data_IF_909861909804
#
_entry.id   IF_909861909804
#
_cell.length_a   1.000
_cell.length_b   1.000
_cell.length_c   1.000
_cell.angle_alpha   90.00
_cell.angle_beta   90.00
_cell.angle_gamma   90.00
#
_symmetry.space_group_name_H-M   'P 1'
#
loop_
_entity.id
_entity.type
_entity.pdbx_description
1 polymer ?
#
# COMPACT_ATOMS: atom_id res chain seq x y z
N UNK A 1 21.31 -17.65 -5.16
CA UNK A 1 20.03 -16.01 -4.85
C UNK A 1 20.36 -14.78 -4.03
N UNK A 2 20.74 -14.15 -4.38
CA UNK A 2 20.81 -12.95 -2.82
C UNK A 2 19.02 -13.03 -2.25
N UNK A 3 19.10 -13.62 -0.86
CA UNK A 3 17.64 -12.90 -0.28
C UNK A 3 17.79 -11.47 0.09
N UNK A 4 16.77 -11.10 -0.90
CA UNK A 4 16.45 -9.61 -0.84
C UNK A 4 16.18 -9.17 1.04
N UNK A 5 17.12 -8.57 1.28
CA UNK A 5 16.71 -8.00 2.70
C UNK A 5 15.22 -7.11 2.77
N UNK A 6 14.10 -7.56 3.07
CA UNK A 6 13.34 -6.35 3.50
C UNK A 6 13.42 -5.69 4.90
N UNK A 7 13.35 -4.76 4.88
CA UNK A 7 12.99 -4.19 6.04
C UNK A 7 11.57 -3.47 6.65
N UNK A 8 11.15 -3.77 7.72
CA UNK A 8 9.33 -3.34 7.94
C UNK A 8 9.40 -2.00 8.02
N UNK A 9 8.50 -1.47 6.99
CA UNK A 9 8.43 -0.08 6.96
C UNK A 9 7.58 0.75 8.58
N UNK A 10 7.95 2.01 8.78
CA UNK A 10 7.45 2.44 10.23
C UNK A 10 6.27 2.96 9.63
N UNK A 11 5.30 2.60 10.48
CA UNK A 11 3.40 3.97 10.33
C UNK A 11 3.52 4.55 11.56
N UNK A 12 2.55 5.58 11.27
CA UNK A 12 1.89 6.44 12.11
C UNK A 12 1.67 5.39 13.59
N UNK A 13 1.52 5.70 14.65
CA UNK A 13 0.59 4.85 16.00
C UNK A 13 -0.28 5.11 15.97
N UNK A 14 -1.04 6.43 16.37
CA UNK A 14 -2.19 7.35 16.20
C UNK A 14 -2.81 6.99 14.41
N UNK A 15 -2.73 6.58 13.39
CA UNK A 15 -3.11 6.84 12.12
C UNK A 15 -4.56 5.91 12.07
N UNK A 16 -5.59 6.67 11.47
CA UNK A 16 -6.76 6.33 11.47
C UNK A 16 -7.01 5.98 10.19
N UNK A 17 -6.22 5.49 9.01
CA UNK A 17 -6.33 5.56 7.65
C UNK A 17 -7.31 3.74 7.81
N UNK A 18 -8.20 3.17 6.86
CA UNK A 18 -9.34 2.43 6.64
C UNK A 18 -7.94 1.09 6.08
N UNK A 19 -7.46 1.02 5.14
CA UNK A 19 -6.29 0.64 4.87
C UNK A 19 -5.11 0.18 6.31
N UNK A 20 -3.98 1.01 6.13
CA UNK A 20 -3.18 0.71 7.34
C UNK A 20 -3.21 1.15 8.45
N UNK A 21 -4.15 2.10 9.06
CA UNK A 21 -3.77 2.71 10.34
C UNK A 21 -4.49 1.31 11.35
N UNK A 22 -2.97 1.42 12.24
CA UNK A 22 -3.22 0.27 13.39
C UNK A 22 -4.38 0.80 14.43
N UNK A 23 -4.68 2.44 14.69
CA UNK A 23 -5.72 2.85 15.51
C UNK A 23 -7.27 3.05 14.90
N UNK A 24 -7.42 2.41 13.94
CA UNK A 24 -8.51 2.26 13.34
C UNK A 24 -9.26 0.86 13.87
N UNK A 25 -10.17 0.73 14.52
CA UNK A 25 -10.82 -0.20 15.04
C UNK A 25 -11.46 -1.66 13.91
N UNK A 26 -12.03 -0.49 12.52
CA UNK A 26 -12.79 -1.16 12.00
C UNK A 26 -11.81 -1.48 10.69
N UNK A 27 -10.57 -0.94 10.40
CA UNK A 27 -8.89 -1.27 9.55
C UNK A 27 -8.53 -2.26 9.43
N UNK A 28 -8.34 -2.65 8.28
CA UNK A 28 -7.57 -3.72 7.49
C UNK A 28 -5.92 -3.75 8.40
N UNK A 29 -5.75 -2.75 9.18
CA UNK A 29 -4.30 -2.36 9.38
C UNK A 29 -2.95 -3.18 8.71
N UNK A 30 -3.05 -3.00 8.29
CA UNK A 30 -2.00 -3.60 6.62
C UNK A 30 -0.76 -3.19 7.23
N UNK A 31 0.24 -3.91 7.30
CA UNK A 31 1.80 -3.79 7.63
C UNK A 31 2.49 -4.05 6.14
N UNK A 32 3.38 -3.46 6.25
CA UNK A 32 4.22 -3.04 5.03
C UNK A 32 5.66 -3.28 5.25
N UNK A 33 6.47 -4.33 4.30
CA UNK A 33 7.71 -4.50 4.49
C UNK A 33 7.90 -4.43 2.94
N UNK A 34 9.73 -3.47 2.68
CA UNK A 34 9.72 -3.14 1.36
C UNK A 34 11.53 -3.52 1.29
N UNK A 35 12.08 -3.15 0.03
CA UNK A 35 13.09 -3.30 -0.17
C UNK A 35 13.24 -2.10 -1.04
N UNK A 36 14.89 -2.05 -2.03
CA UNK A 36 14.93 -1.19 -3.26
C UNK A 36 13.80 -1.17 -4.48
N UNK A 37 13.64 -2.63 -4.99
CA UNK A 37 12.88 -2.30 -5.98
C UNK A 37 11.10 -2.97 -5.69
N UNK A 38 10.85 -3.13 -4.38
CA UNK A 38 9.47 -3.59 -4.11
C UNK A 38 8.77 -3.54 -2.57
N UNK A 39 8.00 -3.47 -2.51
CA UNK A 39 6.73 -3.21 -1.28
C UNK A 39 5.94 -4.54 -0.98
N UNK A 40 5.55 -5.10 0.31
CA UNK A 40 4.60 -5.84 -0.14
C UNK A 40 3.90 -6.06 1.71
N UNK A 41 2.98 -6.39 1.69
CA UNK A 41 2.18 -6.78 2.90
C UNK A 41 1.32 -8.28 2.65
N UNK A 42 1.25 -8.88 3.66
CA UNK A 42 0.56 -10.20 3.88
C UNK A 42 -0.49 -9.76 5.21
N UNK A 43 -1.62 -10.13 4.65
CA UNK A 43 -2.91 -9.73 5.19
C UNK A 43 -4.22 -10.88 5.21
N UNK A 44 -5.01 -11.39 6.19
CA UNK A 44 -5.99 -12.09 6.32
C UNK A 44 -7.22 -11.43 5.91
N UNK A 45 -7.81 -11.22 5.13
CA UNK A 45 -9.46 -10.31 5.11
C UNK A 45 -10.28 -11.38 5.82
N UNK A 46 -10.71 -10.35 6.86
CA UNK A 46 -11.67 -10.28 7.81
C UNK A 46 -13.40 -11.00 7.15
N UNK A 47 -14.04 -12.27 7.79
CA UNK A 47 -15.19 -12.22 7.43
C UNK A 47 -16.63 -11.81 6.92
N UNK A 48 -16.34 -10.58 7.94
CA UNK A 48 -17.48 -9.08 7.87
C UNK A 48 -17.19 -8.38 6.31
N UNK A 49 -16.12 -8.77 5.55
CA UNK A 49 -15.88 -8.03 4.39
C UNK A 49 -15.74 -8.49 3.43
N UNK A 50 -16.77 -9.60 3.31
CA UNK A 50 -17.26 -10.38 2.33
C UNK A 50 -17.73 -9.80 1.04
N UNK A 51 -18.32 -9.86 0.49
CA UNK A 51 -19.56 -9.50 -1.02
C UNK A 51 -20.05 -10.98 -0.85
N UNK A 52 -19.96 -12.01 -1.67
CA UNK A 52 -20.42 -13.35 -1.73
C UNK A 52 -20.19 -14.30 -1.33
N UNK A 53 -20.72 -15.50 -0.83
CA UNK A 53 -20.98 -16.52 -0.49
C UNK A 53 -19.06 -16.68 0.22
N UNK A 54 -18.98 -16.11 1.43
CA UNK A 54 -17.47 -16.20 1.80
C UNK A 54 -16.34 -15.60 0.46
N UNK A 55 -16.50 -15.34 -0.82
CA UNK A 55 -15.88 -14.19 -1.48
C UNK A 55 -15.77 -12.70 -0.72
N UNK A 56 -14.70 -12.46 -0.49
CA UNK A 56 -14.00 -10.86 -0.47
C UNK A 56 -14.79 -10.34 -1.27
N UNK A 57 -15.40 -8.56 -0.52
CA UNK A 57 -15.85 -8.08 -1.44
C UNK A 57 -14.72 -7.25 -2.72
N UNK A 58 -15.15 -7.20 -3.79
CA UNK A 58 -13.86 -6.72 -4.97
C UNK A 58 -13.69 -5.15 -4.67
N UNK A 59 -14.51 -3.94 -3.92
CA UNK A 59 -13.82 -3.07 -3.28
C UNK A 59 -12.91 -3.09 -2.41
N UNK A 60 -12.84 -4.17 -1.14
CA UNK A 60 -11.92 -4.05 -0.30
C UNK A 60 -10.68 -4.97 -0.89
N UNK A 61 -10.68 -5.47 -1.84
CA UNK A 61 -9.91 -6.03 -3.02
C UNK A 61 -8.56 -4.68 -3.32
N UNK A 62 -9.49 -4.04 -3.84
CA UNK A 62 -9.18 -2.58 -4.77
C UNK A 62 -8.24 -1.62 -3.50
N UNK A 63 -8.95 -1.67 -2.39
CA UNK A 63 -8.64 -0.63 -1.25
C UNK A 63 -6.85 -1.89 -0.76
N UNK A 64 -7.17 -2.65 -0.74
CA UNK A 64 -5.80 -3.57 -0.29
C UNK A 64 -4.41 -3.01 -1.89
N UNK A 65 -4.92 -2.99 -2.99
CA UNK A 65 -4.28 -2.96 -4.04
C UNK A 65 -3.95 -1.04 -3.51
N UNK A 66 -4.59 -0.51 -3.58
CA UNK A 66 -4.35 0.81 -2.89
C UNK A 66 -4.06 1.66 -2.37
N UNK A 67 -3.47 0.69 -1.19
CA UNK A 67 -2.50 0.79 -0.33
C UNK A 67 -1.33 0.26 -0.12
N UNK A 68 -1.51 -0.99 -0.96
CA UNK A 68 -0.14 -1.72 -1.14
C UNK A 68 0.58 -0.86 -2.60
N UNK A 69 0.47 -0.25 -2.97
CA UNK A 69 0.42 0.96 -4.40
C UNK A 69 1.17 2.26 -3.76
N UNK A 70 0.05 2.93 -2.83
CA UNK A 70 0.27 3.66 -2.04
C UNK A 70 1.79 3.50 -1.11
N UNK A 71 1.94 2.70 -0.32
CA UNK A 71 3.07 2.25 0.31
C UNK A 71 4.29 1.89 -0.28
N UNK A 72 3.79 1.51 -1.77
CA UNK A 72 4.98 1.45 -2.48
C UNK A 72 5.39 2.57 -3.07
N UNK A 73 4.95 3.42 -3.26
CA UNK A 73 5.11 5.05 -4.25
C UNK A 73 5.86 6.03 -3.06
N UNK A 74 5.22 5.60 -1.63
CA UNK A 74 5.89 6.70 -0.39
C UNK A 74 6.95 6.24 -0.50
N UNK A 75 7.24 4.52 -0.04
CA UNK A 75 8.82 3.95 0.07
C UNK A 75 9.71 4.30 -0.69
N UNK A 76 9.39 3.89 -2.56
CA UNK A 76 10.35 3.88 -3.58
C UNK A 76 10.80 5.40 -3.61
N UNK A 77 10.13 6.40 -3.73
CA UNK A 77 9.97 7.67 -4.09
C UNK A 77 10.36 8.60 -2.88
N UNK A 78 9.79 8.04 -1.94
CA UNK A 78 10.01 9.44 -0.55
C UNK A 78 9.35 10.52 -0.58
N UNK A 79 7.76 10.16 -1.52
CA UNK A 79 7.13 11.38 -1.13
C UNK A 79 6.36 11.43 -0.88
N UNK A 80 5.36 12.19 -0.24
CA UNK A 80 4.16 12.08 -0.07
C UNK A 80 3.35 12.00 -1.41
N UNK A 81 1.97 11.09 -1.31
CA UNK A 81 1.69 11.07 -2.77
C UNK A 81 -0.44 10.70 -2.51
N UNK A 82 -1.02 11.24 -3.40
CA UNK A 82 -2.18 10.79 -3.81
C UNK A 82 -2.58 10.37 -4.80
N UNK A 83 -3.20 9.33 -5.15
CA UNK A 83 -4.02 7.80 -6.11
C UNK A 83 -4.56 9.09 -6.81
N UNK A 84 -4.29 8.87 -7.98
CA UNK A 84 -5.01 9.84 -9.11
C UNK A 84 -5.76 8.82 -9.66
N UNK A 85 -5.19 7.78 -10.28
CA UNK A 85 -6.47 7.00 -10.95
C UNK A 85 -6.06 5.30 -10.69
N UNK A 86 -6.71 4.53 -10.90
CA UNK A 86 -6.21 2.91 -10.91
C UNK A 86 -7.59 2.23 -11.68
N UNK A 87 -7.04 1.04 -12.27
CA UNK A 87 -7.38 -0.21 -12.96
C UNK A 87 -7.28 -1.27 -12.24
N UNK A 88 -8.75 -2.10 -12.17
CA UNK A 88 -8.41 -3.34 -11.23
C UNK A 88 -8.60 -4.50 -11.87
N UNK A 89 -7.84 -5.37 -12.11
CA UNK A 89 -8.12 -6.34 -12.57
C UNK A 89 -8.36 -7.79 -11.69
N UNK A 90 -9.75 -8.64 -11.69
CA UNK A 90 -10.03 -9.67 -11.23
C UNK A 90 -9.89 -11.33 -11.99
N UNK A 91 -8.97 -11.75 -11.59
CA UNK A 91 -8.74 -12.63 -11.85
C UNK A 91 -8.76 -14.51 -11.72
N UNK A 92 -9.04 -14.11 -10.21
CA UNK A 92 -9.93 -15.79 -9.57
C UNK A 92 -10.37 -14.94 -8.29
N UNK A 93 -11.57 -15.47 -7.97
CA UNK A 93 -12.11 -15.35 -6.71
C UNK A 93 -11.07 -15.34 -5.45
N UNK A 94 -11.23 -14.07 -4.70
CA UNK A 94 -10.27 -14.09 -3.02
C UNK A 94 -11.29 -14.62 -2.43
N UNK A 95 -10.84 -15.65 -1.42
CA UNK A 95 -11.56 -16.29 -0.50
C UNK A 95 -11.28 -15.54 1.05
N UNK A 96 -12.27 -14.93 2.15
CA UNK A 96 -12.15 -14.70 3.29
C UNK A 96 -11.47 -15.94 4.31
N UNK A 97 -10.09 -15.07 5.34
CA UNK A 97 -9.43 -15.97 5.81
C UNK A 97 -8.36 -16.54 4.90
N UNK A 98 -8.42 -16.44 3.78
CA UNK A 98 -7.29 -16.89 3.17
C UNK A 98 -5.97 -16.25 3.26
N UNK A 99 -4.69 -16.68 3.39
CA UNK A 99 -3.66 -15.25 3.21
C UNK A 99 -3.50 -14.94 2.11
N UNK A 100 -3.27 -13.42 2.06
CA UNK A 100 -3.12 -12.79 0.52
C UNK A 100 -1.93 -12.35 1.13
N UNK A 101 -0.61 -12.25 -0.54
CA UNK A 101 -0.02 -11.73 -0.38
C UNK A 101 -0.31 -10.16 -1.08
N UNK A 102 0.02 -8.78 -0.77
CA UNK A 102 -0.28 -7.79 -2.06
C UNK A 102 1.52 -7.64 -2.44
N UNK A 103 2.05 -7.44 -3.54
CA UNK A 103 3.15 -6.58 -3.25
C UNK A 103 3.13 -5.17 -4.65
N UNK A 104 3.94 -4.73 -4.58
CA UNK A 104 3.55 -3.31 -5.58
C UNK A 104 4.99 -2.70 -5.84
N UNK A 105 5.27 -2.54 -7.12
CA UNK A 105 6.56 -1.91 -7.55
C UNK A 105 6.27 -0.85 -8.44
N UNK A 106 7.29 0.08 -8.80
CA UNK A 106 7.08 1.46 -10.03
C UNK A 106 7.42 0.20 -11.02
N UNK A 107 6.18 0.99 -11.66
CA UNK A 107 5.86 0.95 -12.94
C UNK A 107 6.81 1.45 -14.01
N UNK A 108 6.79 3.01 -13.75
CA UNK A 108 7.56 3.76 -14.65
C UNK A 108 7.37 5.03 -13.80
N UNK A 109 8.12 5.54 -14.09
CA UNK A 109 8.57 7.51 -13.56
C UNK A 109 7.69 8.74 -14.72
N UNK A 110 6.50 8.76 -14.68
CA UNK A 110 6.11 9.79 -15.86
C UNK A 110 6.80 11.22 -15.28
N UNK A 111 6.78 11.26 -14.06
CA UNK A 111 7.63 12.67 -13.89
C UNK A 111 8.07 13.03 -12.72
N UNK A 112 8.66 13.97 -12.54
CA UNK A 112 8.92 14.41 -10.51
C UNK A 112 7.63 14.74 -9.95
N UNK A 113 6.66 14.38 -10.60
CA UNK A 113 4.95 14.72 -9.69
C UNK A 113 4.29 13.74 -9.87
N UNK A 114 4.89 12.34 -10.77
CA UNK A 114 3.78 11.31 -11.13
C UNK A 114 4.54 9.87 -11.55
N UNK A 115 3.91 9.09 -10.44
CA UNK A 115 4.36 7.68 -11.15
C UNK A 115 3.02 7.08 -11.08
N UNK A 116 3.88 5.87 -11.96
CA UNK A 116 2.22 4.95 -12.33
C UNK A 116 3.29 3.64 -11.69
N UNK A 117 2.61 2.81 -11.10
CA UNK A 117 3.02 1.45 -10.02
C UNK A 117 1.86 0.69 -10.65
N UNK A 118 2.43 -0.82 -10.57
CA UNK A 118 1.94 -1.95 -10.35
C UNK A 118 1.28 -2.82 -9.03
N UNK A 119 0.87 -2.94 -8.46
CA UNK A 119 -0.01 -4.06 -7.67
C UNK A 119 -0.32 -5.55 -8.14
N UNK A 120 -0.19 -6.33 -7.18
CA UNK A 120 -0.68 -8.11 -7.72
C UNK A 120 -0.91 -8.61 -6.12
N UNK A 121 -2.13 -9.13 -6.24
CA UNK A 121 -2.85 -10.02 -5.20
C UNK A 121 -2.19 -11.20 -5.26
N UNK A 122 -1.51 -12.08 -4.45
CA UNK A 122 -1.96 -13.19 -4.44
C UNK A 122 -2.41 -14.70 -3.57
N UNK A 123 -2.95 -15.52 -3.89
CA UNK A 123 -3.65 -15.92 -2.49
C UNK A 123 -2.25 -16.81 -1.85
N UNK A 124 -2.49 -17.92 -0.96
CA UNK A 124 -2.19 -18.49 -0.38
C UNK A 124 -1.47 -19.88 -1.18
N UNK A 125 -2.04 -20.32 -2.03
CA UNK A 125 -0.69 -21.12 -3.04
C UNK A 125 0.22 -20.00 -4.26
N UNK A 126 0.09 -18.87 -4.45
CA UNK A 126 1.18 -18.37 -5.16
C UNK A 126 0.39 -18.12 -6.06
N UNK A 127 -0.99 -17.99 -6.73
CA UNK A 127 -1.63 -17.62 -7.74
C UNK A 127 -1.89 -16.33 -7.70
N UNK A 128 -2.17 -15.78 -8.73
CA UNK A 128 -2.03 -13.94 -9.16
C UNK A 128 -3.54 -14.12 -8.85
N UNK A 129 -4.13 -13.22 -8.19
CA UNK A 129 -6.03 -13.11 -8.07
C UNK A 129 -6.33 -11.97 -8.63
N UNK A 130 -5.49 -10.94 -7.95
CA UNK A 130 -6.14 -9.81 -8.80
C UNK A 130 -4.91 -8.74 -8.73
N UNK A 131 -5.18 -7.69 -10.18
CA UNK A 131 -3.84 -6.89 -10.32
C UNK A 131 -4.16 -5.65 -10.54
N UNK A 132 -3.25 -4.50 -10.59
CA UNK A 132 -3.64 -3.10 -11.12
C UNK A 132 -2.63 -2.47 -11.54
N UNK A 133 -2.92 -1.50 -12.08
CA UNK A 133 -2.22 -0.36 -12.15
C UNK A 133 -2.87 1.10 -12.02
N UNK A 134 -1.71 1.54 -11.42
CA UNK A 134 -2.31 3.10 -10.53
C UNK A 134 -1.38 4.20 -11.04
N UNK A 135 -2.16 5.42 -11.13
CA UNK A 135 -0.85 6.71 -11.21
C UNK A 135 -1.28 7.29 -9.82
N UNK A 136 0.40 7.61 -9.07
CA UNK A 136 0.12 8.28 -7.99
C UNK A 136 0.73 9.86 -7.84
N UNK A 137 0.22 10.91 -7.56
CA UNK A 137 0.70 11.93 -7.83
C UNK A 137 1.63 11.90 -6.86
N UNK A 138 2.55 12.76 -6.69
CA UNK A 138 4.11 12.41 -5.88
C UNK A 138 4.21 14.04 -5.55
N UNK A 139 4.56 14.15 -4.36
CA UNK A 139 4.47 15.26 -3.91
C UNK A 139 5.87 15.80 -2.34
N UNK A 140 6.22 16.75 -2.78
CA UNK A 140 7.00 17.08 -1.40
C UNK A 140 6.52 17.64 -0.31
N UNK A 141 7.43 16.92 0.26
CA UNK A 141 6.89 17.24 2.46
C UNK A 141 6.71 18.88 2.11
N UNK A 142 7.60 19.89 2.20
CA UNK A 142 7.13 21.01 1.98
C UNK A 142 5.92 21.81 1.28
N UNK A 143 5.76 20.89 0.24
CA UNK A 143 4.23 21.23 -0.61
C UNK A 143 3.27 20.90 0.48
N UNK A 144 3.13 19.70 0.85
CA UNK A 144 1.90 19.11 2.20
C UNK A 144 2.28 19.77 3.02
N UNK A 145 2.75 20.28 3.87
CA UNK A 145 2.98 21.42 4.80
C UNK A 145 2.31 22.86 4.63
N UNK A 146 2.13 23.40 3.07
CA UNK A 146 1.82 24.60 2.77
C UNK A 146 0.27 24.49 2.62
N UNK A 147 -0.12 23.35 1.93
CA UNK A 147 -1.63 22.83 1.86
C UNK A 147 -2.09 22.76 3.57
N UNK A 148 -1.43 22.33 4.42
CA UNK A 148 -2.05 22.49 5.89
C UNK A 148 -3.26 21.39 5.84
N UNK A 149 -3.47 20.33 5.15
CA UNK A 149 -3.98 18.98 5.58
C UNK A 149 -3.19 17.97 6.05
N UNK A 150 -1.98 17.95 6.71
CA UNK A 150 -1.58 17.58 7.82
C UNK A 150 -1.17 18.35 9.14
N UNK A 151 -1.22 17.66 10.06
CA UNK A 151 -0.63 18.05 11.26
C UNK A 151 0.53 18.23 11.76
N UNK A 152 1.33 19.38 12.53
CA UNK A 152 2.93 18.86 12.47
C UNK A 152 3.29 17.69 13.00
N UNK A 153 2.55 17.01 13.78
CA UNK A 153 2.82 15.75 14.65
C UNK A 153 2.93 14.77 13.54
N UNK A 154 2.37 14.71 12.74
CA UNK A 154 1.72 13.80 11.33
C UNK A 154 2.66 13.92 10.36
N UNK A 155 3.33 15.09 10.15
CA UNK A 155 4.35 15.59 9.35
C UNK A 155 5.71 15.00 9.64
N UNK A 156 6.05 14.87 11.26
CA UNK A 156 7.42 14.58 11.65
C UNK A 156 6.97 12.87 11.59
N UNK A 157 6.15 12.43 11.74
CA UNK A 157 5.98 10.89 12.06
C UNK A 157 6.00 10.71 10.52
N UNK A 158 5.37 10.86 9.45
CA UNK A 158 5.63 10.79 8.19
C UNK A 158 6.94 10.91 7.49
N UNK A 159 8.13 11.46 8.12
CA UNK A 159 9.07 11.83 7.45
C UNK A 159 10.11 10.83 7.96
N UNK A 160 9.95 10.20 9.17
CA UNK A 160 10.31 9.06 9.76
C UNK A 160 10.38 7.36 8.66
N UNK A 161 8.95 7.48 8.50
CA UNK A 161 8.34 6.58 7.28
C UNK A 161 8.93 7.01 5.75
N UNK A 162 9.48 7.76 5.29
CA UNK A 162 10.58 8.26 4.16
C UNK A 162 11.62 8.07 4.78
N UNK A 163 12.24 8.13 5.61
CA UNK A 163 13.27 7.86 6.13
C UNK A 163 13.93 6.45 5.84
N UNK A 164 13.08 5.57 6.39
CA UNK A 164 13.13 4.45 6.51
C UNK A 164 13.83 3.28 5.77
N UNK A 165 13.99 4.03 4.31
CA UNK A 165 14.42 3.16 3.28
C UNK A 165 15.87 3.43 3.19
N UNK A 166 16.24 4.43 3.94
CA UNK A 166 18.01 5.04 4.31
C UNK A 166 18.54 3.77 5.28
N UNK A 167 17.46 2.45 5.71
CA UNK A 167 18.33 1.25 6.51
C UNK A 167 18.13 -0.06 5.34
N UNK A 168 17.97 0.02 4.07
CA UNK A 168 18.70 -0.74 3.62
C UNK A 168 20.29 -0.68 2.99
#
# INVERSE_FOLDING_TARGET
MCEKNFIKIPNMEHNMCFGCGPSNEHGLKMKFFGNDDMVYADIAVPDYLLGWNGVVHGGILSTILDEGMSWGAIFLTRKFILTKSMTVNYHKPVFVKDMLRVESEINERLSDREASMTGRIFNSKGELCVSSTGVMALMDMDYVKKLGFMKEQDVDDFQKIINSHNAL
#
